data_IF_101653610961
#
_entry.id   IF_101653610961
#
_cell.length_a   1.000
_cell.length_b   1.000
_cell.length_c   1.000
_cell.angle_alpha   90.00
_cell.angle_beta   90.00
_cell.angle_gamma   90.00
#
_symmetry.space_group_name_H-M   'P 1'
#
loop_
_entity.id
_entity.type
_entity.pdbx_description
1 polymer ?
#
# COMPACT_ATOMS: atom_id res chain seq x y z
N UNK A 1 43.83 -52.67 -11.34
CA UNK A 1 43.58 -52.06 -10.24
C UNK A 1 43.35 -50.59 -11.02
N UNK A 2 42.41 -49.87 -11.43
CA UNK A 2 41.06 -48.97 -11.18
C UNK A 2 42.04 -47.63 -10.95
N UNK A 3 41.70 -47.15 -11.57
CA UNK A 3 41.25 -45.36 -11.21
C UNK A 3 40.45 -44.63 -12.28
N UNK A 4 39.50 -44.60 -11.34
CA UNK A 4 38.20 -44.05 -11.85
C UNK A 4 38.08 -42.80 -10.79
N UNK A 5 38.44 -41.44 -11.70
CA UNK A 5 37.72 -40.26 -10.90
C UNK A 5 37.01 -39.11 -12.08
N UNK A 6 36.14 -39.07 -12.23
CA UNK A 6 35.52 -38.30 -11.82
C UNK A 6 34.84 -36.89 -12.18
N UNK A 7 34.08 -36.26 -13.31
CA UNK A 7 34.28 -34.56 -13.65
C UNK A 7 33.26 -34.50 -12.57
N UNK A 8 34.18 -32.91 -12.44
CA UNK A 8 33.53 -31.81 -11.46
C UNK A 8 32.63 -31.07 -11.88
N UNK A 9 31.49 -31.63 -12.45
CA UNK A 9 30.44 -30.36 -12.61
C UNK A 9 30.39 -29.32 -11.80
N UNK A 10 30.83 -28.09 -11.77
CA UNK A 10 30.59 -26.91 -11.38
C UNK A 10 29.61 -26.00 -11.21
N UNK A 11 28.51 -26.67 -10.35
CA UNK A 11 27.12 -26.00 -10.53
C UNK A 11 27.25 -24.71 -9.63
N UNK A 12 28.04 -23.50 -10.27
CA UNK A 12 26.94 -22.38 -9.57
C UNK A 12 25.95 -22.21 -9.25
N UNK A 13 24.95 -22.07 -7.85
CA UNK A 13 24.00 -22.06 -7.14
C UNK A 13 23.90 -20.42 -7.19
N UNK A 14 23.56 -20.00 -8.54
CA UNK A 14 22.69 -18.43 -8.48
C UNK A 14 21.02 -18.80 -7.62
N UNK A 15 21.73 -18.43 -6.35
CA UNK A 15 20.11 -18.51 -5.68
C UNK A 15 18.98 -17.48 -6.39
N UNK A 16 17.70 -17.53 -6.51
CA UNK A 16 16.88 -16.84 -7.06
C UNK A 16 16.90 -15.10 -6.45
N UNK A 17 17.41 -14.57 -7.48
CA UNK A 17 16.98 -12.93 -7.35
C UNK A 17 15.50 -12.78 -7.24
N UNK A 18 14.89 -13.07 -6.26
CA UNK A 18 13.22 -12.02 -6.26
C UNK A 18 13.75 -10.99 -6.65
N UNK A 19 13.20 -10.71 -7.82
CA UNK A 19 12.75 -9.20 -8.55
C UNK A 19 11.34 -8.51 -7.88
N UNK A 20 11.27 -7.72 -6.84
CA UNK A 20 9.79 -7.20 -6.47
C UNK A 20 9.16 -6.84 -7.69
N UNK A 21 8.07 -7.61 -8.33
CA UNK A 21 7.68 -7.45 -9.16
C UNK A 21 5.80 -7.13 -8.91
N UNK A 22 6.02 -5.99 -8.57
CA UNK A 22 4.64 -5.14 -8.04
C UNK A 22 3.91 -5.44 -8.68
N UNK A 23 2.44 -6.23 -8.66
CA UNK A 23 1.44 -5.72 -9.67
C UNK A 23 0.75 -4.07 -9.32
N UNK A 24 0.48 -3.27 -10.25
CA UNK A 24 -0.12 -2.35 -10.08
C UNK A 24 -1.04 -2.51 -9.54
N UNK A 25 -1.15 -1.84 -8.22
CA UNK A 25 -2.33 -2.06 -6.69
C UNK A 25 -3.02 -0.51 -6.95
N UNK A 26 -4.21 -0.95 -7.56
CA UNK A 26 -5.43 0.00 -7.28
C UNK A 26 -5.76 0.50 -6.41
N UNK A 27 -7.15 1.30 -6.11
CA UNK A 27 -7.82 2.11 -4.72
C UNK A 27 -8.63 1.32 -4.42
N UNK A 28 -9.78 1.07 -5.88
CA UNK A 28 -10.62 -0.08 -5.18
C UNK A 28 -10.34 -1.33 -5.24
N UNK A 29 -9.09 -1.85 -5.47
CA UNK A 29 -8.48 -3.05 -5.00
C UNK A 29 -8.35 -2.81 -3.41
N UNK A 30 -7.35 -2.22 -2.69
CA UNK A 30 -7.47 -1.60 -1.82
C UNK A 30 -8.88 -1.27 -0.68
N UNK A 31 -9.59 -1.35 -1.46
CA UNK A 31 -11.46 -0.73 -0.88
C UNK A 31 -11.89 -2.54 -0.88
N UNK A 32 -11.78 -3.05 -1.70
CA UNK A 32 -12.42 -4.32 -1.64
C UNK A 32 -11.83 -4.96 -0.81
N UNK A 33 -9.93 -4.73 -0.52
CA UNK A 33 -9.61 -5.63 0.58
C UNK A 33 -9.67 -5.44 2.15
N UNK A 34 -10.09 -4.22 2.18
CA UNK A 34 -10.67 -3.22 3.45
C UNK A 34 -11.69 -3.75 3.79
N UNK A 35 -13.12 -3.95 3.12
CA UNK A 35 -14.63 -4.52 3.10
C UNK A 35 -14.16 -5.84 3.40
N UNK A 36 -13.63 -6.89 3.26
CA UNK A 36 -13.76 -8.13 3.53
C UNK A 36 -12.62 -8.48 4.27
N UNK A 37 -12.09 -7.69 4.98
CA UNK A 37 -11.19 -8.19 5.89
C UNK A 37 -11.64 -8.34 7.38
N UNK A 38 -11.52 -9.11 8.54
CA UNK A 38 -12.01 -9.02 9.09
C UNK A 38 -11.95 -8.21 10.51
N UNK A 39 -11.28 -7.23 10.23
CA UNK A 39 -10.87 -5.75 10.78
C UNK A 39 -11.61 -4.91 10.36
N UNK A 40 -12.10 -3.62 11.06
CA UNK A 40 -12.46 -2.95 10.72
C UNK A 40 -11.64 -1.85 9.71
N UNK A 41 -12.17 -0.96 9.03
CA UNK A 41 -11.07 0.81 8.05
C UNK A 41 -12.54 1.43 8.22
N UNK A 42 -11.12 2.74 8.62
CA UNK A 42 -12.17 3.93 8.12
C UNK A 42 -11.05 4.56 7.23
N UNK A 43 -11.71 5.02 5.60
CA UNK A 43 -11.22 5.55 4.85
C UNK A 43 -11.39 7.05 5.06
N UNK A 44 -10.13 7.99 4.80
CA UNK A 44 -9.80 9.19 5.01
C UNK A 44 -9.43 9.92 3.69
N UNK A 45 -9.34 11.00 3.37
CA UNK A 45 -9.07 11.79 2.79
C UNK A 45 -8.39 13.21 3.70
N UNK A 46 -7.09 12.75 3.49
CA UNK A 46 -5.96 14.44 4.31
C UNK A 46 -4.89 14.30 4.07
N UNK A 47 -4.53 15.49 4.57
CA UNK A 47 -2.62 15.65 4.74
C UNK A 47 -2.05 14.82 6.11
N UNK A 48 -1.43 14.04 5.32
CA UNK A 48 -0.68 13.03 6.36
C UNK A 48 0.44 13.58 6.83
N UNK A 49 0.81 13.79 8.13
CA UNK A 49 2.14 13.97 8.72
C UNK A 49 2.72 13.51 9.76
N UNK A 50 4.17 13.37 9.19
CA UNK A 50 5.02 12.80 10.13
C UNK A 50 6.58 13.56 10.01
N UNK A 51 7.60 12.93 10.72
CA UNK A 51 8.93 12.74 10.71
C UNK A 51 9.66 12.15 9.83
N UNK A 52 9.68 12.52 8.76
CA UNK A 52 10.39 11.40 7.65
C UNK A 52 12.04 10.91 8.06
N UNK A 53 12.13 11.81 9.15
CA UNK A 53 13.89 11.05 9.27
C UNK A 53 13.94 9.60 9.98
N UNK A 54 12.38 9.02 10.50
CA UNK A 54 12.26 8.50 11.67
C UNK A 54 12.07 6.91 10.15
N UNK A 55 12.26 7.66 8.83
CA UNK A 55 11.96 6.51 7.76
C UNK A 55 12.69 5.17 7.73
N UNK A 56 12.68 3.48 7.65
CA UNK A 56 13.21 3.18 7.67
C UNK A 56 14.93 3.00 6.74
N UNK A 57 16.03 2.98 6.89
CA UNK A 57 17.39 2.79 6.51
C UNK A 57 17.45 1.87 6.33
N UNK A 58 17.74 1.47 5.09
CA UNK A 58 18.07 -0.40 4.72
C UNK A 58 19.82 -0.19 4.42
N UNK A 59 20.55 -0.60 5.58
CA UNK A 59 22.35 -1.38 5.18
C UNK A 59 22.11 -2.20 4.29
N UNK A 60 22.50 -1.79 3.20
CA UNK A 60 22.90 -2.68 2.05
C UNK A 60 23.91 -3.87 2.02
N UNK A 61 24.56 -3.56 3.31
CA UNK A 61 26.16 -4.90 3.86
C UNK A 61 25.20 -5.64 4.80
N UNK A 62 23.91 -5.23 5.21
CA UNK A 62 23.45 -6.04 6.75
C UNK A 62 21.82 -5.52 6.30
N UNK A 63 21.24 -6.05 5.27
CA UNK A 63 19.77 -6.10 4.74
C UNK A 63 19.01 -6.49 5.71
N UNK A 64 19.45 -7.58 6.61
CA UNK A 64 18.74 -9.21 7.29
C UNK A 64 18.55 -8.33 8.69
N UNK A 65 19.51 -7.05 8.86
CA UNK A 65 19.23 -6.75 10.02
C UNK A 65 18.40 -5.42 10.10
N UNK A 66 17.46 -5.18 8.81
CA UNK A 66 16.65 -4.08 8.81
C UNK A 66 15.20 -4.50 9.42
N UNK A 67 14.57 -4.04 10.17
CA UNK A 67 13.38 -4.83 10.14
C UNK A 67 12.18 -4.74 10.09
N UNK A 68 11.19 -5.89 9.13
CA UNK A 68 10.43 -5.96 8.63
C UNK A 68 9.01 -5.18 8.33
N UNK A 69 9.06 -4.07 10.07
CA UNK A 69 7.91 -3.17 10.10
C UNK A 69 8.50 -1.82 11.22
N UNK A 70 8.61 -0.77 10.58
CA UNK A 70 9.09 0.46 11.93
C UNK A 70 7.82 1.43 11.70
N UNK A 71 7.30 1.30 12.83
CA UNK A 71 5.91 2.40 13.40
C UNK A 71 6.49 3.63 13.70
N UNK A 72 5.75 4.92 12.94
CA UNK A 72 6.30 5.94 13.02
C UNK A 72 4.98 6.64 13.43
N UNK A 73 4.75 7.14 15.13
CA UNK A 73 3.92 8.36 15.25
C UNK A 73 3.68 9.55 14.14
N UNK A 74 2.38 9.58 13.45
CA UNK A 74 1.93 10.31 13.10
C UNK A 74 0.69 11.07 12.55
N UNK A 75 0.11 12.45 12.30
CA UNK A 75 -1.30 12.52 12.76
C UNK A 75 -1.90 12.77 10.80
N UNK A 76 -2.94 12.47 10.77
CA UNK A 76 -3.98 12.89 9.55
C UNK A 76 -4.82 13.91 9.76
N UNK A 77 -4.78 14.47 9.09
CA UNK A 77 -6.07 16.09 9.33
C UNK A 77 -6.95 15.67 7.81
N UNK A 78 -7.78 16.00 7.84
CA UNK A 78 -8.88 16.12 6.98
C UNK A 78 -10.12 15.19 6.66
N UNK A 79 -10.91 14.49 5.96
CA UNK A 79 -12.04 14.45 6.14
C UNK A 79 -12.53 12.40 5.86
N UNK A 80 -13.26 11.76 6.44
CA UNK A 80 -13.58 10.62 6.64
C UNK A 80 -14.92 10.23 5.51
N UNK A 81 -14.66 9.23 4.77
CA UNK A 81 -15.51 8.67 3.78
C UNK A 81 -17.08 8.56 4.31
N UNK A 82 -17.83 8.41 3.88
CA UNK A 82 -19.21 8.02 3.98
C UNK A 82 -20.19 7.96 3.08
N UNK A 83 -21.63 8.30 2.95
CA UNK A 83 -22.17 7.58 2.37
C UNK A 83 -22.32 8.70 1.16
N UNK A 84 -22.07 10.20 1.36
CA UNK A 84 -22.32 11.41 0.86
C UNK A 84 -20.71 11.82 -0.02
N UNK A 85 -20.15 10.72 0.49
CA UNK A 85 -18.66 11.61 0.02
C UNK A 85 -17.56 11.99 1.73
N UNK A 86 -16.39 12.49 1.40
CA UNK A 86 -15.57 12.52 2.17
C UNK A 86 -15.84 14.00 2.58
N UNK A 87 -16.95 14.01 4.19
CA UNK A 87 -17.27 15.29 4.04
C UNK A 87 -17.08 14.61 6.08
N UNK A 88 -17.14 14.00 6.43
CA UNK A 88 -16.95 13.95 7.83
C UNK A 88 -15.65 14.69 8.38
N UNK A 89 -15.28 15.44 9.39
CA UNK A 89 -14.04 16.06 9.65
C UNK A 89 -13.80 14.95 10.54
N UNK A 90 -12.21 14.38 10.12
CA UNK A 90 -11.47 14.04 10.87
C UNK A 90 -9.45 14.33 11.03
N UNK A 91 -9.62 14.38 12.19
CA UNK A 91 -8.32 14.86 12.70
C UNK A 91 -7.74 14.06 13.83
N UNK A 92 -6.72 12.98 13.74
CA UNK A 92 -6.69 11.91 14.61
C UNK A 92 -5.14 11.59 14.15
N UNK A 93 -4.21 11.61 15.90
CA UNK A 93 -2.87 10.67 15.60
C UNK A 93 -3.00 9.18 15.05
N UNK A 94 -2.70 8.64 14.21
CA UNK A 94 -2.66 7.48 14.20
C UNK A 94 -0.97 6.75 13.82
N UNK A 95 -0.86 5.71 13.73
CA UNK A 95 0.23 4.72 13.81
C UNK A 95 0.51 4.54 11.87
N UNK A 96 1.59 5.60 11.70
CA UNK A 96 2.37 4.99 10.29
C UNK A 96 3.37 3.67 10.46
N UNK A 97 2.77 2.78 9.63
CA UNK A 97 3.24 1.32 9.92
C UNK A 97 4.00 0.89 8.85
N UNK A 98 5.44 1.54 8.03
CA UNK A 98 6.32 1.08 7.20
C UNK A 98 6.78 -0.23 7.12
N UNK A 99 6.19 -1.19 6.28
CA UNK A 99 6.80 -2.16 5.87
C UNK A 99 8.03 -2.44 5.17
N UNK A 100 9.15 -3.31 5.69
CA UNK A 100 9.87 -3.87 4.56
C UNK A 100 9.75 -5.11 4.47
N UNK A 101 9.76 -5.53 2.96
CA UNK A 101 10.29 -6.76 2.28
C UNK A 101 11.79 -7.34 1.74
N UNK A 102 12.82 -7.81 2.70
CA UNK A 102 14.01 -7.84 2.26
C UNK A 102 14.85 -6.67 2.28
N UNK A 103 15.50 -5.90 1.11
CA UNK A 103 15.97 -4.77 1.02
C UNK A 103 14.66 -3.31 0.69
N UNK A 104 13.84 -3.66 0.41
CA UNK A 104 12.92 -2.93 -0.22
C UNK A 104 11.57 -2.53 1.29
N UNK A 105 11.95 -1.30 1.21
CA UNK A 105 10.76 -0.70 2.47
C UNK A 105 9.80 0.75 1.76
N UNK A 106 8.44 0.20 2.29
CA UNK A 106 8.12 1.11 2.08
C UNK A 106 8.35 2.61 2.16
N UNK A 107 7.82 3.49 0.88
CA UNK A 107 8.04 4.96 1.22
C UNK A 107 6.63 5.47 1.37
N UNK A 108 7.06 6.83 2.24
CA UNK A 108 5.88 8.13 2.57
C UNK A 108 6.45 9.02 2.10
N UNK A 109 5.78 10.36 1.86
CA UNK A 109 6.35 11.68 1.80
C UNK A 109 4.93 12.75 3.17
N UNK A 110 5.69 13.19 3.90
CA UNK A 110 4.64 13.97 5.24
C UNK A 110 4.79 14.97 4.24
N UNK A 111 3.65 15.74 4.82
CA UNK A 111 2.99 17.53 4.20
C UNK A 111 2.25 17.40 3.09
N UNK A 112 1.97 15.76 2.45
CA UNK A 112 0.85 15.82 1.08
C UNK A 112 -0.29 15.44 1.64
N UNK A 113 -1.48 15.28 0.93
CA UNK A 113 -2.45 14.78 0.88
C UNK A 113 -2.35 13.01 0.41
N UNK A 114 -3.68 12.87 1.35
CA UNK A 114 -2.97 11.06 0.67
C UNK A 114 -4.70 10.67 0.98
N UNK A 115 -5.21 9.62 0.63
CA UNK A 115 -6.23 8.74 0.18
C UNK A 115 -5.45 7.58 1.16
N UNK A 116 -6.10 7.24 2.69
CA UNK A 116 -6.04 6.12 3.51
C UNK A 116 -6.83 5.43 4.09
N UNK A 117 -6.77 4.36 3.89
CA UNK A 117 -7.48 3.28 4.63
C UNK A 117 -7.02 2.48 5.89
N UNK A 118 -6.93 3.56 6.95
CA UNK A 118 -6.91 3.14 8.22
C UNK A 118 -7.42 2.38 9.02
N UNK A 119 -6.65 0.97 9.35
CA UNK A 119 -7.02 0.27 10.29
C UNK A 119 -7.20 0.63 11.53
N UNK A 120 -8.79 0.15 12.24
CA UNK A 120 -8.77 0.15 13.59
C UNK A 120 -8.51 -0.71 14.37
N UNK A 121 -7.90 -0.27 15.27
CA UNK A 121 -7.33 -1.55 16.03
C UNK A 121 -7.93 -1.57 16.77
N UNK A 122 -8.22 -2.91 18.17
CA UNK A 122 -8.53 -3.48 19.39
C UNK A 122 -8.82 -2.16 20.23
N UNK A 123 -7.41 -1.42 20.35
CA UNK A 123 -7.70 -0.26 21.56
C UNK A 123 -8.22 0.76 20.74
N UNK A 124 -8.90 1.17 19.67
CA UNK A 124 -9.27 2.37 19.20
C UNK A 124 -8.37 3.25 18.61
N UNK A 125 -7.21 3.09 18.72
CA UNK A 125 -6.06 3.91 17.77
C UNK A 125 -6.48 3.37 16.08
N UNK A 126 -5.62 3.91 15.39
CA UNK A 126 -5.57 3.66 14.01
C UNK A 126 -4.18 3.76 13.82
N UNK A 127 -4.29 2.99 12.33
CA UNK A 127 -3.18 2.92 11.41
C UNK A 127 -3.02 2.56 10.11
N UNK A 128 -1.68 2.99 9.68
CA UNK A 128 -1.74 3.19 8.07
C UNK A 128 -0.96 2.24 7.97
N UNK A 129 -0.85 1.06 7.31
CA UNK A 129 0.39 0.22 6.53
C UNK A 129 0.50 0.64 5.31
N UNK A 130 1.56 1.07 5.17
CA UNK A 130 2.36 1.20 3.67
C UNK A 130 3.41 -0.52 3.50
N UNK A 131 3.28 -0.93 2.19
CA UNK A 131 4.44 -2.07 2.11
C UNK A 131 5.25 -1.34 0.84
N UNK A 132 6.27 -1.91 0.14
CA UNK A 132 7.11 -1.97 -0.61
C UNK A 132 6.27 -1.68 -2.13
N UNK A 133 5.36 -2.64 -1.77
CA UNK A 133 4.79 -2.20 -3.67
C UNK A 133 2.90 -1.45 -3.67
N UNK A 134 3.37 -0.31 -2.43
CA UNK A 134 2.27 0.33 -1.97
C UNK A 134 1.28 -0.57 -1.63
N UNK A 135 0.66 0.06 -0.50
CA UNK A 135 -0.27 -0.52 0.84
C UNK A 135 -1.81 0.47 0.82
N UNK A 136 -2.07 0.42 1.76
CA UNK A 136 -3.35 1.13 2.38
C UNK A 136 -3.21 2.57 2.00
N UNK A 137 -2.41 3.17 1.83
CA UNK A 137 -2.40 4.73 1.21
C UNK A 137 -2.11 5.08 -0.13
N UNK A 138 -2.46 6.37 -0.73
CA UNK A 138 -2.39 6.22 -1.64
C UNK A 138 -1.46 8.19 -1.82
N UNK A 139 -0.75 8.65 -2.09
CA UNK A 139 -0.16 10.17 -2.38
C UNK A 139 -1.04 10.47 -2.72
N UNK A 140 -1.27 11.96 -2.75
CA UNK A 140 -1.59 12.63 -3.44
C UNK A 140 -2.75 12.09 -4.61
N UNK A 141 -3.36 11.59 -4.07
CA UNK A 141 -4.84 10.59 -4.92
C UNK A 141 -5.32 11.38 -6.33
N UNK A 142 -5.75 11.71 -7.40
CA UNK A 142 -6.66 11.82 -8.16
C UNK A 142 -8.12 12.12 -8.04
N UNK A 143 -9.01 12.96 -8.81
CA UNK A 143 -10.28 13.01 -8.26
C UNK A 143 -11.06 11.77 -8.40
N UNK A 144 -10.58 11.38 -9.33
CA UNK A 144 -11.31 10.03 -10.23
C UNK A 144 -11.01 8.79 -9.31
N UNK A 145 -10.22 8.37 -7.98
CA UNK A 145 -9.68 7.55 -7.57
C UNK A 145 -10.46 8.20 -6.32
N UNK A 146 -10.77 9.38 -5.97
CA UNK A 146 -11.55 9.86 -4.76
C UNK A 146 -13.18 8.99 -4.89
N UNK A 147 -13.82 9.30 -6.38
CA UNK A 147 -15.27 9.16 -7.11
C UNK A 147 -15.51 7.49 -7.54
N UNK A 148 -14.12 7.36 -7.90
CA UNK A 148 -14.09 5.12 -7.54
C UNK A 148 -14.33 4.68 -5.84
N UNK A 149 -13.43 5.47 -4.80
CA UNK A 149 -14.29 4.92 -3.94
C UNK A 149 -15.69 5.48 -3.65
N UNK A 150 -16.10 6.62 -3.76
CA UNK A 150 -17.51 6.69 -3.30
C UNK A 150 -18.29 5.84 -4.14
N UNK A 151 -18.19 5.17 -4.92
CA UNK A 151 -18.84 4.10 -6.11
C UNK A 151 -19.11 3.32 -5.57
N UNK A 152 -18.00 2.85 -5.42
CA UNK A 152 -17.97 1.21 -4.19
C UNK A 152 -17.91 1.63 -3.34
N UNK A 153 -18.38 2.74 -2.22
CA UNK A 153 -18.87 2.50 -1.30
C UNK A 153 -20.20 2.90 -0.86
N UNK A 154 -20.88 3.20 -2.18
CA UNK A 154 -22.55 3.52 -2.53
C UNK A 154 -23.37 2.58 -3.14
N UNK A 155 -22.32 1.28 -3.05
CA UNK A 155 -22.78 0.20 -3.76
C UNK A 155 -22.89 0.44 -5.46
N UNK A 156 -22.33 1.31 -5.80
CA UNK A 156 -22.32 1.42 -7.35
C UNK A 156 -20.83 0.64 -7.81
N UNK A 157 -20.47 0.05 -9.12
CA UNK A 157 -19.74 -0.56 -9.66
C UNK A 157 -18.03 -0.01 -8.72
N UNK A 158 -17.45 -0.99 -8.64
CA UNK A 158 -16.24 -1.53 -7.77
C UNK A 158 -14.91 -2.15 -8.76
N UNK A 159 -14.32 -0.98 -9.97
CA UNK A 159 -13.86 -1.81 -10.62
C UNK A 159 -12.36 -1.18 -10.75
N UNK A 160 -11.12 -2.01 -10.63
CA UNK A 160 -10.00 -1.84 -10.83
C UNK A 160 -9.84 -1.00 -11.97
N UNK A 161 -9.13 0.25 -12.29
CA UNK A 161 -8.47 0.77 -13.21
C UNK A 161 -8.16 -0.13 -14.73
N UNK A 162 -7.47 -1.24 -14.48
CA UNK A 162 -7.21 -2.01 -15.47
C UNK A 162 -8.22 -2.10 -16.50
N UNK A 163 -9.47 -3.17 -15.56
CA UNK A 163 -10.73 -3.09 -16.02
C UNK A 163 -11.47 -2.15 -16.81
N UNK A 164 -11.02 -0.90 -16.22
CA UNK A 164 -11.59 -0.08 -17.64
C UNK A 164 -11.16 0.59 -18.57
N UNK A 165 -10.05 0.46 -18.79
CA UNK A 165 -9.30 0.53 -20.31
C UNK A 165 -9.54 -0.28 -20.72
N UNK A 166 -9.93 -1.25 -20.86
CA UNK A 166 -10.61 -2.29 -21.63
C UNK A 166 -12.13 -1.92 -22.05
N UNK A 167 -13.14 -1.30 -21.19
CA UNK A 167 -14.54 -1.08 -21.62
C UNK A 167 -14.28 0.61 -22.25
N UNK A 168 -13.73 1.19 -22.51
CA UNK A 168 -13.27 2.49 -22.55
C UNK A 168 -13.20 2.65 -24.38
N UNK A 169 -12.66 1.10 -24.98
CA UNK A 169 -11.93 1.20 -26.30
C UNK A 169 -13.45 0.87 -27.06
N UNK A 170 -14.72 0.57 -26.51
CA UNK A 170 -16.43 0.25 -26.95
C UNK A 170 -17.08 1.09 -26.88
N UNK A 171 -16.95 2.91 -27.76
CA UNK A 171 -17.43 3.74 -27.82
C UNK A 171 -18.10 3.31 -29.29
N UNK A 172 -19.87 3.57 -28.75
CA UNK A 172 -20.46 3.49 -30.55
C UNK A 172 -20.13 4.65 -31.58
N UNK A 173 -19.88 4.39 -32.25
CA UNK A 173 -19.79 5.79 -33.47
C UNK A 173 -21.06 5.67 -34.13
N UNK A 174 -21.48 7.08 -33.50
CA UNK A 174 -22.51 7.51 -34.32
C UNK A 174 -22.28 8.47 -34.99
#
# INVERSE_FOLDING_TARGET
>A
MKTVLATLVASSLTGPALALSCLPHDVTDSYTQAAEAEASYVVVHGRLVFDETRLPKVDMTNQAATPASTRIPALISGKSLSKQGFERRFETPISLDIECAGPWCAGAKSGIDYLAFLRVEPDGSYALALNPCGGQGFGEPSQEQLDQILACHTGGPCLSGLIQLEQGEQAPAE
#
